data_IF_202637984664
#
_entry.id   IF_202637984664
#
_cell.length_a   1.000
_cell.length_b   1.000
_cell.length_c   1.000
_cell.angle_alpha   90.00
_cell.angle_beta   90.00
_cell.angle_gamma   90.00
#
_symmetry.space_group_name_H-M   'P 1'
#
loop_
_entity.id
_entity.type
_entity.pdbx_description
1 polymer ?
#
# COMPACT_ATOMS: atom_id res chain seq x y z
N UNK A 1 -0.07 24.02 14.73
CA UNK A 1 1.57 23.41 14.95
C UNK A 1 0.69 21.84 15.00
N UNK A 2 2.11 21.32 14.12
CA UNK A 2 1.62 19.85 14.28
C UNK A 2 2.07 19.09 15.29
N UNK A 3 1.60 18.74 16.05
CA UNK A 3 2.52 18.41 17.17
C UNK A 3 2.87 16.86 16.74
N UNK A 4 4.30 17.21 17.12
CA UNK A 4 5.42 16.03 17.12
C UNK A 4 4.84 14.99 17.99
N UNK A 5 4.12 13.92 17.73
CA UNK A 5 3.27 12.41 18.09
C UNK A 5 4.38 11.68 18.29
N UNK A 6 4.86 11.18 19.92
CA UNK A 6 5.53 10.47 20.35
C UNK A 6 5.43 9.35 19.64
N UNK A 7 6.94 8.40 19.79
CA UNK A 7 7.17 7.33 19.18
C UNK A 7 5.87 6.06 20.07
N UNK A 8 5.35 6.18 21.25
CA UNK A 8 4.76 5.46 21.77
C UNK A 8 3.38 5.51 21.43
N UNK A 9 2.73 6.52 20.68
CA UNK A 9 1.68 7.04 19.95
C UNK A 9 1.28 6.00 18.97
N UNK A 10 2.83 5.70 18.41
CA UNK A 10 2.91 4.82 17.08
C UNK A 10 2.20 3.31 17.48
N UNK A 11 2.87 2.50 18.53
CA UNK A 11 3.04 1.41 18.82
C UNK A 11 1.53 1.41 19.65
N UNK A 12 0.37 2.15 19.87
CA UNK A 12 -0.68 2.05 20.87
C UNK A 12 -1.66 2.21 19.59
N UNK A 13 -1.12 3.21 18.80
CA UNK A 13 -2.47 3.60 17.57
C UNK A 13 -2.13 2.24 16.13
N UNK A 14 -1.37 1.88 15.85
CA UNK A 14 -0.82 1.03 14.90
C UNK A 14 -0.74 -0.30 15.20
N UNK A 15 -1.76 -0.97 15.63
CA UNK A 15 -1.68 -2.45 16.62
C UNK A 15 -1.47 -3.37 15.37
N UNK A 16 -1.57 -3.04 14.47
CA UNK A 16 -1.75 -4.09 13.09
C UNK A 16 -1.23 -3.66 11.55
N UNK A 17 -1.26 -4.17 11.38
CA UNK A 17 -0.53 -4.14 9.51
C UNK A 17 -1.50 -3.18 8.63
N UNK A 18 -2.74 -3.57 8.95
CA UNK A 18 -3.71 -3.11 8.21
C UNK A 18 -3.74 -1.52 8.94
N UNK A 19 -4.21 -1.43 9.90
CA UNK A 19 -3.63 0.49 10.45
C UNK A 19 -2.28 0.72 9.93
N UNK A 20 -1.39 -0.07 9.98
CA UNK A 20 -0.37 0.73 9.60
C UNK A 20 -0.30 1.02 7.81
N UNK A 21 -1.02 0.20 6.80
CA UNK A 21 -0.93 0.40 5.64
C UNK A 21 -1.75 1.79 5.63
N UNK A 22 -2.99 1.87 6.29
CA UNK A 22 -3.84 3.14 6.01
C UNK A 22 -3.18 4.40 6.95
N UNK A 23 -2.34 4.71 7.95
CA UNK A 23 -1.34 5.64 8.47
C UNK A 23 -0.52 5.93 7.34
N UNK A 24 0.21 4.63 6.59
CA UNK A 24 0.80 5.55 5.61
C UNK A 24 0.50 6.02 4.43
N UNK A 25 -0.78 5.48 3.88
CA UNK A 25 -1.54 5.77 3.16
C UNK A 25 -1.92 7.47 3.16
N UNK A 26 -2.88 7.83 4.26
CA UNK A 26 -3.11 8.92 4.99
C UNK A 26 -1.71 10.03 4.79
N UNK A 27 -0.73 9.52 5.08
CA UNK A 27 0.48 10.11 5.41
C UNK A 27 1.08 10.41 3.86
N UNK A 28 0.64 10.04 2.61
CA UNK A 28 1.21 10.01 1.50
C UNK A 28 2.41 9.35 1.16
N UNK A 29 2.96 8.02 2.13
CA UNK A 29 4.00 7.31 2.12
C UNK A 29 3.86 6.81 1.31
N UNK A 30 2.47 5.78 0.87
CA UNK A 30 1.67 4.94 -0.14
C UNK A 30 1.03 5.39 -0.56
N UNK A 31 0.90 5.30 -2.02
CA UNK A 31 -0.26 5.81 -2.78
C UNK A 31 -1.36 4.80 -2.36
N UNK A 32 -2.64 5.64 -2.26
CA UNK A 32 -4.01 5.25 -2.21
C UNK A 32 -4.73 4.82 -3.34
N UNK A 33 -4.09 5.69 -4.45
CA UNK A 33 -4.71 5.22 -5.78
C UNK A 33 -3.43 5.39 -6.87
N UNK A 34 -3.58 4.93 -8.07
CA UNK A 34 -3.24 5.15 -8.97
C UNK A 34 -3.02 4.61 -10.39
N UNK A 35 -2.60 5.58 -11.20
CA UNK A 35 -3.43 5.20 -12.96
C UNK A 35 -2.02 4.44 -13.75
N UNK A 36 -2.22 3.63 -14.40
CA UNK A 36 -1.26 2.91 -15.43
C UNK A 36 -0.56 4.15 -16.52
N UNK A 37 1.11 3.99 -15.67
CA UNK A 37 1.85 4.78 -16.67
C UNK A 37 1.93 4.45 -17.91
N UNK A 38 1.59 3.60 -18.84
CA UNK A 38 1.31 3.72 -20.11
C UNK A 38 0.08 3.70 -20.86
N UNK A 39 -1.11 3.55 -20.04
CA UNK A 39 -2.48 3.44 -21.02
C UNK A 39 -3.50 4.47 -20.14
N UNK A 40 -2.85 5.28 -19.33
CA UNK A 40 -3.85 5.73 -18.29
C UNK A 40 -5.17 5.30 -17.64
N UNK A 41 -4.74 4.20 -17.71
CA UNK A 41 -6.26 3.51 -16.89
C UNK A 41 -5.77 3.13 -15.56
N UNK A 42 -6.99 3.49 -14.66
CA UNK A 42 -6.61 3.07 -13.12
C UNK A 42 -6.51 1.31 -12.92
N UNK A 43 -5.16 1.77 -11.46
CA UNK A 43 -4.84 0.42 -11.24
C UNK A 43 -5.25 -0.19 -9.86
N UNK A 44 -5.81 -1.29 -9.77
CA UNK A 44 -6.09 -2.05 -9.00
C UNK A 44 -4.85 -2.37 -7.89
N UNK A 45 -4.51 -2.76 -6.62
CA UNK A 45 -4.01 -3.45 -6.25
C UNK A 45 -4.00 -4.41 -6.02
N UNK A 46 -2.94 -5.68 -6.79
CA UNK A 46 -2.96 -6.54 -6.67
C UNK A 46 -2.96 -7.86 -5.04
N UNK A 47 -3.14 -8.92 -5.75
CA UNK A 47 -3.50 -9.91 -4.86
C UNK A 47 -1.63 -9.65 -4.18
N UNK A 48 -2.23 -10.08 -2.98
CA UNK A 48 -0.87 -9.71 -1.35
C UNK A 48 -0.17 -8.42 -1.56
N UNK A 49 -0.88 -7.34 -2.25
CA UNK A 49 -0.49 -5.88 -2.08
C UNK A 49 0.28 -5.42 -2.22
N UNK A 50 1.37 -5.98 -2.94
CA UNK A 50 2.81 -5.65 -3.51
C UNK A 50 2.82 -5.07 -4.62
N UNK A 51 1.73 -4.93 -5.51
CA UNK A 51 1.71 -4.61 -7.23
C UNK A 51 0.70 -3.92 -7.15
N UNK A 52 0.61 -2.51 -7.88
CA UNK A 52 -0.61 -2.34 -8.34
C UNK A 52 -0.45 -2.78 -9.88
N UNK A 53 -1.49 -3.46 -10.14
CA UNK A 53 -2.00 -4.10 -11.66
C UNK A 53 -2.98 -3.38 -12.57
N UNK A 54 -2.69 -2.95 -13.66
CA UNK A 54 -3.82 -2.05 -14.39
C UNK A 54 -5.09 -2.90 -14.75
N UNK A 55 -5.94 -2.42 -14.77
CA UNK A 55 -7.43 -2.67 -14.63
C UNK A 55 -7.57 -3.09 -16.45
N UNK A 56 -7.23 -2.61 -17.28
CA UNK A 56 -6.96 -3.17 -18.72
C UNK A 56 -6.41 -4.22 -19.40
N UNK A 57 -7.40 -5.16 -19.71
CA UNK A 57 -6.59 -6.58 -19.85
C UNK A 57 -5.88 -6.50 -20.97
N UNK A 58 -5.82 -5.85 -21.84
CA UNK A 58 -4.77 -5.86 -23.01
C UNK A 58 -2.91 -5.13 -22.39
N UNK A 59 -3.48 -4.36 -21.38
CA UNK A 59 -2.39 -3.73 -20.92
C UNK A 59 -1.19 -4.48 -19.63
N UNK A 60 -2.43 -4.98 -18.57
CA UNK A 60 -2.05 -6.03 -17.60
C UNK A 60 -0.55 -5.29 -17.06
N UNK A 61 -0.13 -4.18 -16.97
CA UNK A 61 1.06 -3.53 -16.79
C UNK A 61 1.08 -3.99 -14.48
N UNK A 62 2.04 -4.71 -14.56
CA UNK A 62 2.46 -4.07 -12.98
C UNK A 62 3.53 -3.65 -12.63
N UNK A 63 3.32 -2.39 -11.26
CA UNK A 63 4.10 -1.86 -10.93
C UNK A 63 4.10 -2.08 -9.53
N UNK A 64 5.60 -1.84 -8.82
CA UNK A 64 5.49 -2.45 -7.16
C UNK A 64 4.31 -1.20 -6.72
N UNK A 65 4.39 -1.73 -5.14
CA UNK A 65 3.22 -0.30 -4.39
C UNK A 65 4.53 0.66 -3.78
N UNK A 66 5.65 0.48 -3.96
CA UNK A 66 7.02 1.30 -4.17
C UNK A 66 7.41 2.31 -4.88
N UNK A 67 6.64 1.94 -5.93
CA UNK A 67 7.25 3.09 -6.81
C UNK A 67 6.63 4.55 -7.62
N UNK A 68 7.59 4.99 -6.98
CA UNK A 68 7.17 6.35 -6.97
C UNK A 68 6.64 6.99 -5.60
N UNK A 69 7.40 6.13 -4.69
CA UNK A 69 6.98 6.73 -2.86
C UNK A 69 7.91 7.08 -2.64
N UNK A 70 8.30 6.89 -0.91
CA UNK A 70 9.35 7.51 0.16
C UNK A 70 9.69 6.00 -0.31
N UNK A 71 9.55 4.74 -0.54
CA UNK A 71 10.07 3.58 -0.22
C UNK A 71 10.67 3.08 -1.44
N UNK A 72 10.61 3.73 -2.45
CA UNK A 72 11.05 3.20 -4.13
C UNK A 72 12.89 3.28 -3.70
N UNK A 73 13.59 2.28 -4.15
CA UNK A 73 15.13 1.85 -4.13
C UNK A 73 15.65 1.26 -2.73
N UNK A 74 14.59 1.57 -1.14
CA UNK A 74 15.22 1.06 -0.34
C UNK A 74 14.91 -0.74 -0.04
N UNK A 75 16.26 -1.15 -0.24
CA UNK A 75 16.19 -2.85 0.77
C UNK A 75 15.85 -2.74 1.99
N UNK A 76 14.47 -3.27 2.13
CA UNK A 76 13.35 -3.56 3.29
C UNK A 76 13.86 -5.19 3.18
N UNK A 77 14.26 -5.41 4.19
CA UNK A 77 14.12 -7.31 3.94
C UNK A 77 13.00 -7.97 3.84
N UNK A 78 12.58 -8.76 2.61
CA UNK A 78 11.68 -9.78 2.09
C UNK A 78 11.35 -10.52 3.40
N UNK A 79 10.72 -10.23 4.32
CA UNK A 79 10.35 -11.77 5.16
C UNK A 79 9.11 -12.13 4.35
N UNK A 80 9.27 -12.93 3.54
CA UNK A 80 8.05 -13.94 2.94
C UNK A 80 7.06 -14.64 3.88
N UNK A 81 7.13 -14.65 5.25
CA UNK A 81 6.65 -15.06 6.22
C UNK A 81 6.46 -13.92 7.17
N UNK A 82 6.36 -13.08 6.70
CA UNK A 82 5.70 -11.38 7.53
C UNK A 82 4.31 -11.15 6.79
N UNK A 83 3.90 -11.63 8.50
CA UNK A 83 1.98 -11.27 8.28
C UNK A 83 1.14 -10.21 7.25
N UNK A 84 2.31 -9.29 6.56
CA UNK A 84 2.48 -8.19 5.95
C UNK A 84 1.39 -8.14 5.11
N UNK A 85 1.39 -9.88 4.24
CA UNK A 85 0.93 -9.88 3.11
C UNK A 85 -1.29 -10.67 3.59
N UNK A 86 -1.00 -10.99 4.69
CA UNK A 86 -2.36 -11.11 5.30
C UNK A 86 -3.53 -9.87 5.58
N UNK A 87 -2.71 -8.94 6.34
CA UNK A 87 -3.42 -7.43 6.49
C UNK A 87 -3.16 -6.72 4.70
N UNK A 88 -3.02 -5.76 4.45
CA UNK A 88 -2.99 -5.61 2.78
C UNK A 88 -4.19 -6.02 1.62
N UNK A 89 -4.59 -7.78 2.31
CA UNK A 89 -5.57 -8.11 1.81
C UNK A 89 -6.47 -8.17 2.52
N UNK A 90 -6.97 -7.98 3.34
CA UNK A 90 -7.80 -7.55 4.20
C UNK A 90 -8.60 -6.34 3.99
N UNK A 91 -7.31 -5.18 4.01
CA UNK A 91 -7.98 -3.89 3.62
C UNK A 91 -8.98 -3.32 1.87
N UNK A 92 -8.02 -4.60 1.14
CA UNK A 92 -9.04 -4.60 -0.14
C UNK A 92 -10.33 -5.32 0.20
N UNK A 93 -10.60 -6.52 1.19
CA UNK A 93 -12.13 -7.06 1.34
C UNK A 93 -13.05 -5.59 1.86
N UNK A 94 -12.66 -5.31 2.75
CA UNK A 94 -13.61 -4.07 3.55
C UNK A 94 -13.92 -2.99 2.01
N UNK A 95 -13.21 -2.68 1.32
CA UNK A 95 -12.81 -1.60 -0.07
C UNK A 95 -14.15 -2.30 -1.10
N UNK A 96 -14.69 -3.43 -0.40
CA UNK A 96 -15.75 -3.85 -1.63
C UNK A 96 -16.67 -4.25 -1.54
N UNK A 97 -17.11 -3.72 0.30
CA UNK A 97 -19.07 -3.95 0.81
C UNK A 97 -19.30 -2.57 0.86
N UNK A 98 -19.29 -1.46 -0.35
CA UNK A 98 -20.27 -0.66 -0.81
C UNK A 98 -20.17 -0.51 -2.30
#
# INVERSE_FOLDING_TARGET
MPTVKNIEWLYETIKDEQRAVQFLRERGLLHTERVCPVCGEAMRLGRGGMAWCCYKRSCRREVSVRTGTWFEGKRTKRSRNSTCHTAMYASQLQTKAL
#
